data_IF_911915877361
#
_entry.id   IF_911915877361
#
_cell.length_a   1.000
_cell.length_b   1.000
_cell.length_c   1.000
_cell.angle_alpha   90.00
_cell.angle_beta   90.00
_cell.angle_gamma   90.00
#
_symmetry.space_group_name_H-M   'P 1'
#
loop_
_entity.id
_entity.type
_entity.pdbx_description
1 polymer ?
#
# COMPACT_ATOMS: atom_id res chain seq x y z
N UNK A 1 45.18 64.43 44.88
CA UNK A 1 44.26 63.50 44.61
C UNK A 1 43.62 63.16 45.38
N UNK A 2 42.09 62.97 45.60
CA UNK A 2 40.70 62.63 46.62
C UNK A 2 40.67 61.31 46.20
N UNK A 3 40.95 59.80 46.85
CA UNK A 3 40.49 58.50 46.38
C UNK A 3 38.83 57.94 47.51
N UNK A 4 38.04 57.74 47.10
CA UNK A 4 36.69 57.46 47.24
C UNK A 4 37.38 55.47 47.72
N UNK A 5 36.82 55.81 49.49
CA UNK A 5 36.72 54.75 50.04
C UNK A 5 35.90 53.49 49.40
N UNK A 6 36.18 52.47 49.52
CA UNK A 6 35.56 51.13 48.86
C UNK A 6 34.21 51.31 49.63
N UNK A 7 33.28 51.44 48.75
CA UNK A 7 31.73 50.88 49.56
C UNK A 7 31.38 52.47 49.90
N UNK A 8 31.96 54.01 49.19
CA UNK A 8 31.39 55.05 49.36
C UNK A 8 30.23 55.42 48.66
N UNK A 9 29.59 54.45 47.60
CA UNK A 9 28.53 54.48 46.39
C UNK A 9 27.70 53.24 46.76
N UNK A 10 25.89 53.75 47.07
CA UNK A 10 25.45 52.36 47.24
C UNK A 10 25.28 51.55 45.50
N UNK A 11 26.26 50.72 45.58
CA UNK A 11 25.80 50.02 44.15
C UNK A 11 24.67 49.70 43.91
N UNK A 12 23.75 50.09 42.93
CA UNK A 12 22.36 49.79 42.64
C UNK A 12 22.79 48.56 41.95
N UNK A 13 22.29 47.56 42.37
CA UNK A 13 21.80 45.96 41.82
C UNK A 13 21.45 46.14 40.10
N UNK A 14 22.19 44.57 39.39
CA UNK A 14 21.80 44.91 37.77
C UNK A 14 20.69 45.15 37.65
N UNK A 15 19.74 45.83 37.09
CA UNK A 15 18.42 46.24 36.48
C UNK A 15 18.30 44.66 35.19
N UNK A 16 17.14 43.43 36.16
CA UNK A 16 17.38 42.36 35.32
C UNK A 16 15.68 42.73 34.59
N UNK A 17 16.03 42.83 33.82
CA UNK A 17 14.69 42.73 32.88
C UNK A 17 14.61 41.42 32.22
N UNK A 18 13.55 40.36 31.88
CA UNK A 18 13.24 39.53 32.02
C UNK A 18 13.04 39.54 29.94
N UNK A 19 14.08 39.46 29.16
CA UNK A 19 13.85 39.12 28.03
C UNK A 19 12.78 37.86 27.43
N UNK A 20 12.30 38.15 26.82
CA UNK A 20 11.25 37.20 26.36
C UNK A 20 11.78 36.20 25.57
N UNK A 21 12.26 34.83 25.45
CA UNK A 21 12.55 33.93 24.61
C UNK A 21 11.91 32.58 24.89
N UNK A 22 11.94 31.96 23.39
CA UNK A 22 11.45 30.43 23.02
C UNK A 22 11.72 29.56 24.35
N UNK A 23 12.64 29.56 24.75
CA UNK A 23 13.36 28.39 25.43
C UNK A 23 12.38 28.83 27.27
N UNK A 24 12.49 29.82 27.36
CA UNK A 24 11.40 30.21 28.92
C UNK A 24 10.17 30.53 28.80
N UNK A 25 9.57 29.79 27.56
CA UNK A 25 8.08 29.98 27.66
C UNK A 25 7.49 29.14 27.99
N UNK A 26 8.36 28.22 29.01
CA UNK A 26 7.70 26.29 29.28
C UNK A 26 8.91 26.50 30.63
N UNK A 27 8.21 26.12 31.49
CA UNK A 27 8.60 25.66 32.61
C UNK A 27 8.62 23.64 32.77
N UNK A 28 9.96 23.69 32.58
CA UNK A 28 10.39 21.84 32.30
C UNK A 28 10.29 21.84 33.96
N UNK A 29 9.81 20.67 34.21
CA UNK A 29 9.73 20.45 35.89
C UNK A 29 9.25 18.47 35.59
N UNK A 30 9.02 17.61 36.33
CA UNK A 30 8.34 16.50 36.56
C UNK A 30 7.33 15.94 36.30
N UNK A 31 6.05 17.42 36.98
CA UNK A 31 4.65 17.53 36.42
C UNK A 31 4.30 17.84 35.07
N UNK A 32 5.06 19.21 34.83
CA UNK A 32 4.84 19.13 33.30
C UNK A 32 5.02 18.34 32.08
N UNK A 33 5.80 17.33 32.70
CA UNK A 33 6.04 16.25 31.69
C UNK A 33 5.30 15.36 31.92
N UNK A 34 5.19 14.73 32.89
CA UNK A 34 3.89 13.90 33.16
C UNK A 34 2.90 14.51 32.10
N UNK A 35 2.07 15.68 32.45
CA UNK A 35 1.20 15.73 31.98
C UNK A 35 1.20 16.04 30.44
N UNK A 36 2.25 16.88 30.18
CA UNK A 36 1.99 16.50 28.39
C UNK A 36 2.61 15.45 28.17
N UNK A 37 3.28 14.07 28.77
CA UNK A 37 3.15 12.36 28.24
C UNK A 37 1.96 11.86 28.26
N UNK A 38 1.28 12.24 29.41
CA UNK A 38 -0.30 11.86 29.37
C UNK A 38 -1.11 12.47 27.48
N UNK A 39 -1.09 13.52 27.85
CA UNK A 39 -1.68 14.16 26.74
C UNK A 39 -1.28 13.82 25.60
N UNK A 40 0.12 13.36 25.04
CA UNK A 40 0.40 13.21 23.93
C UNK A 40 0.13 11.26 23.94
N UNK A 41 -0.22 10.71 24.79
CA UNK A 41 -0.50 9.68 24.65
C UNK A 41 -2.00 9.82 23.84
N UNK A 42 -2.91 10.46 24.88
CA UNK A 42 -4.49 10.35 24.52
C UNK A 42 -5.08 11.08 23.24
N UNK A 43 -3.93 12.15 22.48
CA UNK A 43 -3.74 12.72 21.49
C UNK A 43 -3.18 12.07 20.44
N UNK A 44 -2.80 11.27 20.08
CA UNK A 44 -2.04 9.79 19.84
C UNK A 44 -3.24 8.87 19.76
N UNK A 45 -3.83 8.58 20.65
CA UNK A 45 -4.68 7.43 21.43
C UNK A 45 -6.07 7.85 20.24
N UNK A 46 -6.03 8.95 20.52
CA UNK A 46 -7.59 9.65 19.82
C UNK A 46 -7.34 9.67 18.04
N UNK A 47 -6.23 10.30 17.71
CA UNK A 47 -5.74 10.29 16.67
C UNK A 47 -5.69 8.79 15.87
N UNK A 48 -5.07 7.24 16.17
CA UNK A 48 -5.01 6.31 16.09
C UNK A 48 -6.58 5.73 15.57
N UNK A 49 -7.06 5.77 16.74
CA UNK A 49 -8.69 5.78 16.95
C UNK A 49 -9.49 6.51 15.64
N UNK A 50 -8.87 7.44 15.26
CA UNK A 50 -9.83 7.76 14.61
C UNK A 50 -9.56 7.72 12.99
N UNK A 51 -8.15 7.22 12.76
CA UNK A 51 -7.48 7.24 11.77
C UNK A 51 -8.09 5.11 11.27
N UNK A 52 -8.26 4.48 12.43
CA UNK A 52 -8.68 3.39 12.31
C UNK A 52 -9.83 3.29 11.95
N UNK A 53 -10.85 4.29 12.59
CA UNK A 53 -12.77 3.92 12.42
C UNK A 53 -12.61 4.93 10.81
N UNK A 54 -12.22 5.77 10.34
CA UNK A 54 -12.89 6.41 8.85
C UNK A 54 -11.65 6.09 8.22
N UNK A 55 -10.23 5.99 8.29
CA UNK A 55 -9.19 5.70 6.80
C UNK A 55 -9.15 4.03 6.35
N UNK A 56 -10.47 2.88 7.01
CA UNK A 56 -9.79 1.57 6.62
C UNK A 56 -11.16 1.87 5.38
N UNK A 57 -10.45 1.05 4.32
CA UNK A 57 -10.96 0.61 3.48
C UNK A 57 -12.31 -0.43 3.35
N UNK A 58 -12.95 0.17 2.27
CA UNK A 58 -14.50 -1.38 2.89
C UNK A 58 -14.69 -1.85 1.26
N UNK A 59 -14.94 -3.33 1.48
CA UNK A 59 -15.32 -3.81 0.18
C UNK A 59 -16.49 -4.87 0.77
N UNK A 60 -17.32 -5.42 0.05
CA UNK A 60 -18.32 -6.37 0.16
C UNK A 60 -18.05 -7.88 1.03
N UNK A 61 -18.77 -7.94 1.90
CA UNK A 61 -18.39 -8.96 2.91
C UNK A 61 -18.79 -10.03 1.94
N UNK A 62 -18.12 -11.07 2.26
CA UNK A 62 -18.34 -12.77 1.63
C UNK A 62 -16.53 -12.81 0.94
N UNK A 63 -16.88 -14.18 -0.08
CA UNK A 63 -15.42 -14.71 -0.74
C UNK A 63 -15.19 -13.90 -1.80
N UNK A 64 -14.38 -14.21 -2.57
CA UNK A 64 -13.38 -13.65 -3.53
C UNK A 64 -14.25 -12.87 -4.63
N UNK A 65 -15.38 -13.98 -5.29
CA UNK A 65 -16.61 -13.15 -6.59
C UNK A 65 -17.09 -12.01 -5.83
N UNK A 66 -17.94 -11.88 -4.47
CA UNK A 66 -18.57 -11.04 -3.66
C UNK A 66 -17.77 -9.78 -3.82
N UNK A 67 -16.36 -10.23 -3.83
CA UNK A 67 -15.90 -8.67 -3.40
C UNK A 67 -15.21 -8.04 -4.74
N UNK A 68 -15.49 -8.68 -5.77
CA UNK A 68 -15.32 -8.27 -7.48
C UNK A 68 -16.48 -7.57 -7.80
N UNK A 69 -17.94 -8.25 -7.57
CA UNK A 69 -19.06 -8.07 -8.46
C UNK A 69 -20.27 -8.04 -7.64
N UNK A 70 -19.74 -7.52 -6.02
CA UNK A 70 -21.16 -7.47 -5.20
C UNK A 70 -21.91 -8.30 -4.21
N UNK A 71 -22.19 -8.23 -2.93
CA UNK A 71 -23.16 -9.13 -2.38
C UNK A 71 -24.60 -8.86 -2.34
N UNK A 72 -25.48 -9.92 -2.54
CA UNK A 72 -26.71 -9.65 -3.05
C UNK A 72 -27.75 -8.83 -1.82
N UNK A 73 -26.59 -8.87 -0.60
CA UNK A 73 -26.85 -8.51 0.73
C UNK A 73 -26.78 -6.88 0.83
N UNK A 74 -25.48 -6.67 0.29
CA UNK A 74 -25.64 -5.00 -0.49
C UNK A 74 -24.11 -4.92 1.31
N UNK A 75 -23.73 -5.45 2.14
CA UNK A 75 -23.28 -5.67 3.24
C UNK A 75 -21.20 -5.53 3.01
N UNK A 76 -21.30 -3.67 3.48
CA UNK A 76 -20.09 -4.03 3.13
C UNK A 76 -19.09 -4.15 4.91
N UNK A 77 -17.77 -4.66 4.74
CA UNK A 77 -16.84 -4.95 5.58
C UNK A 77 -15.75 -3.91 5.52
N UNK A 78 -15.13 -3.47 6.33
CA UNK A 78 -13.86 -2.34 6.13
C UNK A 78 -12.99 -3.82 6.01
N UNK A 79 -11.59 -3.60 4.98
CA UNK A 79 -10.44 -4.74 4.76
C UNK A 79 -9.73 -4.94 6.14
N UNK A 80 -9.29 -6.32 6.38
CA UNK A 80 -8.67 -6.62 7.73
C UNK A 80 -7.20 -6.39 7.61
N UNK A 81 -6.48 -5.71 8.13
CA UNK A 81 -5.26 -5.25 8.53
C UNK A 81 -4.13 -6.54 7.84
N UNK A 82 -4.44 -7.91 8.36
CA UNK A 82 -3.67 -9.11 8.25
C UNK A 82 -4.33 -10.13 7.21
N UNK A 83 -5.13 -9.51 6.43
CA UNK A 83 -6.27 -10.63 5.59
C UNK A 83 -5.09 -11.01 4.23
N UNK A 84 -4.84 -12.11 3.99
CA UNK A 84 -4.01 -11.91 2.91
C UNK A 84 -4.85 -11.94 1.57
N UNK A 85 -4.60 -10.98 0.95
CA UNK A 85 -5.40 -10.71 -0.54
C UNK A 85 -5.69 -12.07 -1.51
N UNK A 86 -7.16 -12.61 -1.38
CA UNK A 86 -7.42 -13.58 -2.08
C UNK A 86 -7.96 -12.62 -3.27
N UNK A 87 -7.72 -12.23 -4.33
CA UNK A 87 -8.23 -12.21 -5.60
C UNK A 87 -8.85 -13.33 -6.43
N UNK A 88 -10.10 -12.70 -6.89
CA UNK A 88 -10.83 -13.47 -7.38
C UNK A 88 -10.41 -13.99 -9.14
N UNK A 89 -10.18 -15.57 -9.21
CA UNK A 89 -9.90 -15.92 -10.49
C UNK A 89 -10.50 -16.18 -11.46
N UNK A 90 -10.70 -15.36 -12.40
CA UNK A 90 -11.96 -15.57 -13.40
C UNK A 90 -10.65 -15.69 -14.52
N UNK A 91 -10.43 -17.31 -15.18
CA UNK A 91 -9.86 -18.41 -16.08
C UNK A 91 -10.53 -18.06 -17.66
N UNK A 92 -11.27 -17.38 -17.83
CA UNK A 92 -12.19 -16.84 -19.06
C UNK A 92 -11.30 -14.97 -19.28
N UNK A 93 -10.90 -15.13 -20.40
CA UNK A 93 -10.56 -13.50 -20.98
C UNK A 93 -11.75 -12.30 -20.74
N UNK A 94 -11.34 -11.23 -20.67
CA UNK A 94 -12.56 -10.15 -20.61
C UNK A 94 -13.43 -10.75 -22.08
N UNK A 95 -14.67 -9.79 -21.85
CA UNK A 95 -15.13 -9.85 -23.33
C UNK A 95 -14.72 -9.05 -24.01
N UNK A 96 -14.30 -9.25 -25.49
CA UNK A 96 -13.48 -8.53 -26.31
C UNK A 96 -12.18 -8.61 -26.63
N UNK A 97 -11.75 -9.23 -25.31
CA UNK A 97 -9.70 -9.27 -25.73
C UNK A 97 -10.29 -10.80 -25.49
N UNK A 98 -8.42 -10.98 -26.74
CA UNK A 98 -8.08 -12.82 -26.44
C UNK A 98 -6.73 -12.44 -25.92
N UNK A 99 -6.95 -13.95 -25.24
CA UNK A 99 -5.87 -14.04 -23.99
C UNK A 99 -4.33 -13.36 -24.41
N UNK A 100 -3.75 -13.29 -25.95
CA UNK A 100 -2.55 -12.72 -26.07
C UNK A 100 -2.55 -11.50 -25.82
N UNK A 101 -3.53 -10.82 -26.43
CA UNK A 101 -3.70 -9.46 -26.32
C UNK A 101 -4.01 -8.41 -25.10
N UNK A 102 -4.01 -9.37 -24.13
CA UNK A 102 -4.58 -9.24 -23.05
C UNK A 102 -2.92 -8.75 -22.16
N UNK A 103 -1.75 -9.42 -22.52
CA UNK A 103 -0.55 -9.42 -21.82
C UNK A 103 0.29 -8.29 -22.49
N UNK A 104 -0.07 -8.15 -23.90
CA UNK A 104 0.49 -6.79 -24.22
C UNK A 104 0.07 -5.44 -24.16
N UNK A 105 -1.46 -5.35 -23.86
CA UNK A 105 -2.17 -4.15 -23.20
C UNK A 105 -1.57 -3.86 -22.11
N UNK A 106 -1.36 -4.94 -21.00
CA UNK A 106 -0.74 -4.51 -19.36
C UNK A 106 0.42 -3.89 -19.75
N UNK A 107 1.38 -4.40 -20.28
CA UNK A 107 2.62 -3.45 -20.11
C UNK A 107 3.24 -3.26 -21.40
N UNK A 108 2.39 -3.07 -22.54
CA UNK A 108 2.63 -2.83 -23.89
C UNK A 108 3.76 -3.24 -24.66
N UNK A 109 4.41 -4.74 -24.39
CA UNK A 109 5.42 -5.49 -24.89
C UNK A 109 4.56 -6.55 -25.30
N UNK A 110 5.13 -7.29 -26.29
CA UNK A 110 4.66 -8.64 -26.77
C UNK A 110 5.28 -9.40 -26.70
N UNK A 111 5.57 -10.08 -25.21
CA UNK A 111 6.45 -11.59 -25.08
C UNK A 111 5.76 -12.76 -26.17
N UNK A 112 6.77 -13.80 -25.77
CA UNK A 112 6.44 -15.16 -26.57
C UNK A 112 5.62 -15.90 -25.87
N UNK A 113 5.40 -15.67 -24.91
CA UNK A 113 3.95 -16.24 -24.21
C UNK A 113 2.70 -15.75 -24.44
N UNK A 114 2.34 -14.51 -25.19
CA UNK A 114 1.07 -14.21 -25.99
C UNK A 114 0.96 -14.18 -27.30
N UNK A 115 2.25 -15.00 -27.80
CA UNK A 115 2.22 -15.67 -28.69
C UNK A 115 1.67 -16.83 -28.72
N UNK A 116 1.88 -17.90 -27.94
CA UNK A 116 1.94 -19.07 -27.65
C UNK A 116 0.33 -19.14 -26.72
N UNK A 117 -0.10 -18.11 -26.03
CA UNK A 117 -1.91 -17.98 -25.94
C UNK A 117 -2.47 -17.39 -27.21
N UNK A 118 -2.01 -17.18 -27.79
CA UNK A 118 -2.81 -16.83 -29.22
C UNK A 118 -2.92 -18.25 -30.20
N UNK A 119 -1.86 -19.05 -30.06
CA UNK A 119 -1.95 -20.16 -31.31
C UNK A 119 -3.21 -20.98 -30.14
N UNK A 120 -3.25 -21.17 -28.82
CA UNK A 120 -3.90 -21.72 -28.45
C UNK A 120 -5.28 -21.19 -28.74
N UNK A 121 -5.34 -20.17 -28.53
CA UNK A 121 -7.17 -19.72 -28.62
C UNK A 121 -7.21 -19.53 -30.16
N UNK A 122 -6.54 -19.75 -31.24
CA UNK A 122 -7.01 -20.60 -32.22
C UNK A 122 -7.26 -21.71 -32.40
N UNK A 123 -6.38 -22.45 -31.42
CA UNK A 123 -6.68 -24.11 -31.56
C UNK A 123 -8.22 -24.15 -30.58
N UNK A 124 -8.41 -23.61 -29.86
CA UNK A 124 -9.82 -23.93 -28.87
C UNK A 124 -10.79 -23.48 -30.04
N UNK A 125 -10.70 -22.42 -30.66
CA UNK A 125 -11.86 -21.93 -31.69
C UNK A 125 -12.09 -22.70 -32.81
N UNK A 126 -11.45 -23.71 -33.21
CA UNK A 126 -11.09 -24.58 -34.29
C UNK A 126 -10.33 -24.01 -35.32
N UNK A 127 -9.67 -23.34 -35.76
CA UNK A 127 -9.14 -22.40 -36.51
C UNK A 127 -7.67 -22.80 -37.09
N UNK A 128 -6.93 -23.88 -36.25
CA UNK A 128 -6.25 -24.84 -36.16
C UNK A 128 -5.75 -26.43 -35.23
N UNK A 129 -5.17 -27.24 -35.24
CA UNK A 129 -5.11 -28.25 -34.72
C UNK A 129 -3.72 -28.30 -34.15
N UNK A 130 -3.32 -28.83 -32.73
CA UNK A 130 -1.96 -29.09 -32.22
C UNK A 130 -2.01 -30.25 -32.08
N UNK A 131 -0.82 -30.76 -33.19
CA UNK A 131 -0.60 -32.55 -33.25
C UNK A 131 0.45 -32.18 -32.70
N UNK A 132 0.70 -33.39 -31.61
CA UNK A 132 2.31 -33.92 -31.12
C UNK A 132 2.63 -35.11 -32.02
N UNK A 133 4.40 -34.96 -32.38
CA UNK A 133 5.21 -35.68 -33.33
C UNK A 133 5.46 -36.68 -32.67
N UNK A 134 5.99 -38.26 -32.94
CA UNK A 134 6.50 -38.98 -32.42
C UNK A 134 8.03 -38.27 -31.63
N UNK A 135 8.09 -38.92 -30.39
CA UNK A 135 9.17 -38.42 -30.14
C UNK A 135 10.55 -39.46 -30.87
N UNK A 136 11.36 -38.95 -30.82
CA UNK A 136 12.77 -39.49 -31.74
C UNK A 136 13.41 -41.00 -30.58
N UNK A 137 13.10 -40.82 -29.00
CA UNK A 137 13.67 -41.40 -28.35
C UNK A 137 13.41 -41.15 -26.74
N UNK A 138 13.50 -41.74 -25.50
CA UNK A 138 13.21 -41.62 -24.57
C UNK A 138 13.52 -40.62 -24.05
N UNK A 139 14.56 -39.96 -24.26
CA UNK A 139 15.06 -38.02 -23.62
C UNK A 139 14.57 -37.46 -25.05
N UNK A 140 14.56 -37.43 -26.21
CA UNK A 140 14.15 -36.56 -27.04
C UNK A 140 12.72 -35.42 -26.91
N UNK A 141 12.82 -34.53 -27.06
CA UNK A 141 11.68 -33.07 -26.75
C UNK A 141 10.65 -33.60 -27.17
N UNK A 142 9.98 -32.93 -27.10
CA UNK A 142 8.53 -33.48 -27.88
C UNK A 142 8.48 -32.34 -29.12
N UNK A 143 8.19 -32.58 -30.27
CA UNK A 143 7.67 -31.97 -31.01
C UNK A 143 6.53 -31.70 -31.66
N UNK A 144 6.15 -30.42 -31.96
CA UNK A 144 4.85 -30.14 -32.50
C UNK A 144 4.32 -29.98 -34.15
N UNK A 145 3.12 -30.22 -34.62
CA UNK A 145 3.16 -29.83 -35.99
C UNK A 145 1.48 -29.19 -35.56
N UNK A 146 1.50 -28.08 -36.21
CA UNK A 146 0.24 -27.04 -36.23
C UNK A 146 -0.30 -27.16 -37.67
N UNK A 147 -1.79 -27.65 -37.51
CA UNK A 147 -2.01 -27.96 -38.77
C UNK A 147 -3.64 -27.08 -38.64
N UNK A 148 -3.48 -25.90 -40.02
CA UNK A 148 -4.90 -25.11 -39.87
C UNK A 148 -6.60 -25.96 -40.69
N UNK A 149 -7.37 -26.01 -39.73
CA UNK A 149 -8.36 -26.27 -40.24
C UNK A 149 -8.98 -25.40 -42.06
#
# INVERSE_FOLDING_TARGET
>A
MVALTPGAVATAGPIREARWTLGRAFVVNPATVSVSAVLLVLVAGAFGRLVWRRGRDRRYAGGPVEVAFGSPTGTDQAVPVFERHVDPVEFVPPDGLRPGQIGTLLDEVAHPLDVTATIVDLATRGYLTIEELPAAGRFAKPSWRLVKQ
#
